data_IF_744921468352
#
_entry.id   IF_744921468352
#
_cell.length_a   1.000
_cell.length_b   1.000
_cell.length_c   1.000
_cell.angle_alpha   90.00
_cell.angle_beta   90.00
_cell.angle_gamma   90.00
#
_symmetry.space_group_name_H-M   'P 1'
#
loop_
_entity.id
_entity.type
_entity.pdbx_description
1 polymer ?
#
# COMPACT_ATOMS: atom_id res chain seq x y z
N UNK A 1 6.52 -5.49 -24.99
CA UNK A 1 7.04 -4.34 -24.57
C UNK A 1 6.68 -3.65 -23.15
N UNK A 2 7.76 -3.30 -22.78
CA UNK A 2 8.71 -2.63 -21.75
C UNK A 2 7.38 -2.22 -20.55
N UNK A 3 7.26 -2.77 -19.37
CA UNK A 3 6.33 -2.61 -18.53
C UNK A 3 6.70 -1.58 -17.28
N UNK A 4 6.54 -0.63 -16.64
CA UNK A 4 6.95 0.00 -15.70
C UNK A 4 5.39 -0.41 -14.64
N UNK A 5 5.63 -1.13 -13.37
CA UNK A 5 4.84 -1.51 -12.57
C UNK A 5 5.14 -0.83 -11.18
N UNK A 6 4.51 -1.28 -9.92
CA UNK A 6 4.54 -0.83 -8.31
C UNK A 6 3.70 -0.75 -7.30
N UNK A 7 4.04 -0.46 -6.44
CA UNK A 7 3.19 -1.01 -5.25
C UNK A 7 3.84 0.08 -4.02
N UNK A 8 2.82 0.91 -3.36
CA UNK A 8 3.11 1.54 -1.67
C UNK A 8 3.22 0.75 -1.01
N UNK A 9 4.10 1.22 0.37
CA UNK A 9 4.60 0.35 1.57
C UNK A 9 2.73 -0.38 2.33
N UNK A 10 1.82 0.78 2.11
CA UNK A 10 0.66 0.36 3.02
C UNK A 10 -0.66 0.59 2.07
N UNK A 11 -0.44 -0.29 0.80
CA UNK A 11 -1.35 -0.32 -0.03
C UNK A 11 -3.34 -0.70 0.66
N UNK A 12 -3.31 -1.59 1.11
CA UNK A 12 -4.36 -1.94 2.04
C UNK A 12 -5.06 -0.81 2.99
N UNK A 13 -4.19 0.43 3.80
CA UNK A 13 -4.61 1.37 4.91
C UNK A 13 -5.96 2.46 4.37
N UNK A 14 -5.51 2.65 2.90
CA UNK A 14 -6.86 2.87 2.23
C UNK A 14 -8.51 2.44 2.58
N UNK A 15 -8.08 1.21 2.39
CA UNK A 15 -8.98 0.18 2.40
C UNK A 15 -9.50 0.11 3.65
N UNK A 16 -8.61 -0.11 4.65
CA UNK A 16 -9.25 0.07 6.01
C UNK A 16 -9.50 1.30 6.69
N UNK A 17 -9.41 2.89 5.94
CA UNK A 17 -9.94 3.61 6.56
C UNK A 17 -11.96 3.44 5.86
N UNK A 18 -11.80 3.30 4.28
CA UNK A 18 -13.48 3.38 3.52
C UNK A 18 -14.07 2.34 4.21
N UNK A 19 -13.55 1.09 4.85
CA UNK A 19 -13.96 -0.14 5.37
C UNK A 19 -14.49 0.16 6.91
N UNK A 20 -13.90 1.65 7.23
CA UNK A 20 -13.89 2.21 9.10
C UNK A 20 -15.24 2.48 9.14
N UNK A 21 -16.56 2.05 8.20
CA UNK A 21 -17.92 1.96 8.96
C UNK A 21 -18.28 1.11 9.54
N UNK A 22 -17.61 0.06 9.29
CA UNK A 22 -17.24 -1.62 10.43
C UNK A 22 -16.96 -1.27 11.40
N UNK A 23 -15.60 -1.17 11.56
CA UNK A 23 -14.45 -0.89 12.07
C UNK A 23 -14.13 -0.08 13.04
N UNK A 24 -13.46 0.53 14.72
CA UNK A 24 -13.09 0.87 15.03
C UNK A 24 -11.40 1.90 14.39
N UNK A 25 -10.80 2.64 13.37
CA UNK A 25 -10.01 3.03 12.52
C UNK A 25 -9.40 4.11 13.67
N UNK A 26 -9.61 4.97 14.31
CA UNK A 26 -9.63 6.04 15.20
C UNK A 26 -8.04 6.32 15.63
N UNK A 27 -7.76 5.21 16.11
CA UNK A 27 -6.52 4.94 16.94
C UNK A 27 -5.70 3.83 16.84
N UNK A 28 -4.08 4.01 16.81
CA UNK A 28 -3.19 2.70 16.21
C UNK A 28 -3.36 1.17 17.14
N UNK A 29 -4.65 1.22 17.57
CA UNK A 29 -4.72 0.22 18.56
C UNK A 29 -5.91 -0.57 18.85
N UNK A 30 -7.14 -0.80 17.60
CA UNK A 30 -8.68 -0.15 17.55
C UNK A 30 -9.05 -1.46 16.88
N UNK A 31 -7.90 -2.12 16.43
CA UNK A 31 -8.74 -3.81 15.83
C UNK A 31 -8.13 -4.43 16.32
N UNK A 32 -8.89 -5.74 16.89
CA UNK A 32 -9.30 -6.80 17.50
C UNK A 32 -8.75 -7.60 16.76
N UNK A 33 -8.76 -8.86 17.33
CA UNK A 33 -8.28 -10.13 16.32
C UNK A 33 -9.77 -10.79 15.61
N UNK A 34 -10.71 -10.68 16.27
CA UNK A 34 -12.02 -11.10 15.93
C UNK A 34 -12.38 -10.20 14.73
N UNK A 35 -12.10 -9.07 14.69
CA UNK A 35 -12.42 -8.08 13.63
C UNK A 35 -11.35 -8.18 12.46
N UNK A 36 -9.67 -8.36 12.27
CA UNK A 36 -8.90 -9.68 11.19
C UNK A 36 -9.38 -10.69 11.21
N UNK A 37 -10.24 -11.34 11.77
CA UNK A 37 -10.49 -12.83 11.18
C UNK A 37 -11.92 -12.29 10.56
N UNK A 38 -12.43 -11.44 10.73
CA UNK A 38 -13.67 -11.38 10.11
C UNK A 38 -13.16 -10.60 8.31
N UNK A 39 -12.16 -9.74 8.83
CA UNK A 39 -11.75 -9.22 7.41
C UNK A 39 -11.10 -10.16 5.91
N UNK A 40 -10.19 -11.81 6.88
CA UNK A 40 -9.79 -12.49 5.72
C UNK A 40 -11.20 -13.67 5.81
N UNK A 41 -12.42 -13.49 6.60
CA UNK A 41 -13.27 -14.38 5.99
C UNK A 41 -14.54 -13.45 5.01
N UNK A 42 -14.07 -12.09 4.79
CA UNK A 42 -14.68 -11.44 3.87
C UNK A 42 -14.04 -11.31 2.46
N UNK A 43 -12.92 -11.60 2.48
CA UNK A 43 -11.72 -11.44 0.95
C UNK A 43 -11.99 -13.03 0.91
N UNK A 44 -11.67 -13.97 1.68
CA UNK A 44 -12.05 -15.37 1.19
C UNK A 44 -13.25 -16.44 1.59
N UNK A 45 -14.48 -16.25 1.68
CA UNK A 45 -16.12 -16.37 2.12
C UNK A 45 -15.74 -17.92 2.65
N UNK A 46 -15.69 -18.89 1.43
CA UNK A 46 -15.30 -20.21 1.39
C UNK A 46 -13.60 -20.74 1.84
N UNK A 47 -12.82 -19.91 2.64
CA UNK A 47 -11.74 -20.56 3.59
C UNK A 47 -12.48 -21.22 4.91
N UNK A 48 -11.29 -22.55 4.71
CA UNK A 48 -11.64 -23.13 6.50
C UNK A 48 -11.47 -22.66 7.40
N UNK A 49 -11.76 -22.50 8.19
CA UNK A 49 -11.64 -21.81 9.49
C UNK A 49 -10.06 -22.14 10.01
N UNK A 50 -9.22 -22.53 10.13
CA UNK A 50 -8.43 -23.10 9.88
C UNK A 50 -7.22 -22.14 8.89
N UNK A 51 -7.50 -22.19 7.60
CA UNK A 51 -6.64 -21.72 7.11
C UNK A 51 -7.07 -19.55 7.07
N UNK A 52 -8.07 -19.48 7.51
CA UNK A 52 -8.66 -18.22 8.27
C UNK A 52 -7.37 -17.54 9.19
N UNK A 53 -7.48 -18.87 10.59
CA UNK A 53 -6.66 -18.29 11.58
C UNK A 53 -5.01 -18.43 11.10
N UNK A 54 -4.54 -19.55 10.04
CA UNK A 54 -3.08 -19.45 9.53
C UNK A 54 -2.72 -18.06 9.31
N UNK A 55 -3.57 -17.73 8.37
CA UNK A 55 -3.20 -16.43 7.49
C UNK A 55 -3.42 -15.05 8.42
N UNK A 56 -4.79 -14.66 9.21
CA UNK A 56 -4.30 -14.16 10.12
C UNK A 56 -3.30 -14.21 11.18
N UNK A 57 -3.29 -15.10 11.88
CA UNK A 57 -2.10 -15.53 12.57
C UNK A 57 -0.45 -15.15 11.40
N UNK A 58 -0.04 -15.69 10.23
CA UNK A 58 1.42 -15.40 9.84
C UNK A 58 1.53 -13.97 9.79
N UNK A 59 0.35 -13.27 9.05
CA UNK A 59 0.80 -11.97 9.09
C UNK A 59 0.67 -11.15 10.36
N UNK A 60 0.32 -11.54 11.82
CA UNK A 60 0.02 -10.61 12.73
C UNK A 60 1.54 -10.99 13.30
N UNK A 61 2.11 -11.61 13.09
CA UNK A 61 3.50 -12.22 13.61
C UNK A 61 4.73 -12.07 12.96
N UNK A 62 4.75 -11.36 11.85
CA UNK A 62 5.61 -11.17 10.77
C UNK A 62 6.50 -10.22 11.01
N UNK A 63 5.80 -8.75 11.60
CA UNK A 63 6.48 -7.45 12.12
C UNK A 63 6.58 -7.89 13.94
N UNK A 64 7.93 -8.49 14.30
CA UNK A 64 8.15 -8.63 16.00
C UNK A 64 8.11 -6.53 16.09
N UNK A 65 7.08 -6.46 17.28
CA UNK A 65 7.65 -5.12 18.20
C UNK A 65 6.56 -4.12 17.60
N UNK A 66 5.12 -4.66 17.39
CA UNK A 66 3.99 -3.69 16.96
C UNK A 66 3.33 -3.59 17.97
N UNK A 67 3.29 -4.82 19.35
CA UNK A 67 2.59 -4.42 20.40
C UNK A 67 0.93 -4.43 19.75
N UNK A 68 0.20 -3.24 20.67
CA UNK A 68 -1.29 -3.37 20.18
C UNK A 68 -1.49 -3.13 18.80
N UNK A 69 -0.63 -2.42 18.08
CA UNK A 69 -1.04 -1.95 16.30
C UNK A 69 -0.81 -3.72 15.87
N UNK A 70 -0.37 -4.51 16.00
CA UNK A 70 0.05 -5.70 15.39
C UNK A 70 -1.66 -6.11 14.38
N UNK A 71 -2.60 -6.14 14.84
CA UNK A 71 -3.68 -6.55 14.24
C UNK A 71 -3.98 -5.37 12.95
N UNK A 72 -4.39 -4.52 13.18
CA UNK A 72 -4.73 -3.17 12.19
C UNK A 72 -3.28 -3.65 11.37
N UNK A 73 -1.48 -3.37 11.70
CA UNK A 73 -1.21 -3.89 10.56
C UNK A 73 -1.45 -4.82 10.03
N UNK A 74 -1.17 -6.17 10.33
CA UNK A 74 -1.71 -7.51 9.66
C UNK A 74 -2.96 -7.40 8.41
N UNK A 75 -3.97 -6.05 8.91
CA UNK A 75 -5.25 -6.39 8.05
C UNK A 75 -4.65 -5.18 6.93
N UNK A 76 -4.32 -4.05 7.20
CA UNK A 76 -3.37 -3.43 6.23
C UNK A 76 -2.77 -4.30 5.18
N UNK A 77 -1.59 -5.03 5.58
CA UNK A 77 -0.95 -5.99 5.14
C UNK A 77 -1.76 -6.94 4.13
N UNK A 78 -2.49 -7.46 4.86
CA UNK A 78 -3.53 -8.84 4.11
C UNK A 78 -4.21 -8.30 2.87
N UNK A 79 -5.61 -6.92 3.35
CA UNK A 79 -6.19 -6.53 2.15
C UNK A 79 -5.07 -5.85 1.15
N UNK A 80 -3.88 -4.88 1.24
CA UNK A 80 -2.89 -5.10 0.47
C UNK A 80 -2.40 -5.88 -0.50
N UNK A 81 -2.01 -7.32 0.17
CA UNK A 81 -1.63 -8.09 -0.36
C UNK A 81 -2.50 -8.66 -1.61
N UNK A 82 -3.86 -9.29 -0.97
CA UNK A 82 -4.97 -9.51 -1.59
C UNK A 82 -5.37 -8.98 -2.92
N UNK A 83 -5.44 -7.24 -2.84
CA UNK A 83 -6.33 -6.46 -3.65
C UNK A 83 -5.08 -5.72 -4.69
N UNK A 84 -4.26 -6.15 -4.20
CA UNK A 84 -2.91 -4.97 -5.03
C UNK A 84 -1.75 -5.81 -5.03
N UNK A 85 -0.94 -5.86 -3.79
CA UNK A 85 0.38 -6.04 -4.66
C UNK A 85 0.66 -7.46 -4.74
N UNK A 86 -0.11 -8.77 -4.59
CA UNK A 86 0.11 -9.98 -5.32
C UNK A 86 -0.33 -10.08 -6.44
N UNK A 87 -1.40 -9.52 -6.79
CA UNK A 87 -1.83 -9.59 -8.26
C UNK A 87 -1.11 -8.46 -9.39
N UNK A 88 -0.52 -7.09 -8.97
CA UNK A 88 0.84 -6.47 -9.62
C UNK A 88 1.62 -7.74 -9.78
N UNK A 89 2.39 -7.93 -8.70
CA UNK A 89 3.61 -9.19 -8.69
C UNK A 89 3.21 -9.95 -9.52
N UNK A 90 1.86 -10.62 -9.92
CA UNK A 90 1.24 -12.14 -10.93
C UNK A 90 1.53 -11.08 -12.52
N UNK A 91 0.82 -9.92 -12.43
CA UNK A 91 0.79 -9.66 -13.63
C UNK A 91 1.99 -9.25 -14.58
N UNK A 92 2.60 -8.39 -13.08
CA UNK A 92 4.35 -8.36 -14.00
C UNK A 92 5.41 -9.69 -14.05
N UNK A 93 4.93 -10.87 -13.74
CA UNK A 93 5.51 -12.35 -13.78
C UNK A 93 5.18 -12.70 -15.54
N UNK A 94 3.96 -12.75 -15.53
CA UNK A 94 3.18 -13.01 -16.41
C UNK A 94 4.04 -12.43 -18.18
N UNK A 95 4.14 -10.98 -17.59
CA UNK A 95 4.87 -10.31 -18.76
C UNK A 95 6.09 -10.56 -19.01
N UNK A 96 7.32 -10.76 -17.91
CA UNK A 96 8.41 -11.48 -17.99
C UNK A 96 8.36 -13.02 -18.78
N UNK A 97 7.39 -13.73 -18.65
CA UNK A 97 7.02 -15.21 -18.80
C UNK A 97 6.85 -14.70 -20.48
N UNK A 98 6.45 -13.62 -21.32
CA UNK A 98 5.93 -13.83 -22.77
C UNK A 98 7.21 -12.55 -23.15
N UNK A 99 8.29 -12.35 -22.65
CA UNK A 99 9.37 -11.76 -22.66
C UNK A 99 9.62 -10.29 -22.69
N UNK A 100 8.32 -10.20 -22.08
CA UNK A 100 8.37 -8.43 -22.20
C UNK A 100 9.88 -8.11 -20.73
N UNK A 101 10.44 -6.73 -21.10
CA UNK A 101 11.30 -6.05 -20.35
C UNK A 101 10.46 -5.58 -18.89
N UNK A 102 10.60 -6.22 -17.64
CA UNK A 102 9.62 -5.80 -16.52
C UNK A 102 10.69 -4.54 -15.45
N UNK A 103 10.01 -3.52 -14.77
CA UNK A 103 10.57 -2.46 -13.98
C UNK A 103 9.85 -2.42 -12.65
N UNK A 104 10.32 -2.96 -12.36
CA UNK A 104 9.29 -2.64 -10.78
C UNK A 104 9.60 -1.93 -9.80
N UNK A 105 8.90 -0.98 -9.15
CA UNK A 105 9.31 0.33 -7.70
C UNK A 105 8.52 -0.39 -6.79
N UNK A 106 9.12 0.38 -5.90
CA UNK A 106 8.33 -0.17 -4.13
C UNK A 106 8.28 1.71 -3.80
N UNK A 107 7.17 2.08 -3.51
CA UNK A 107 6.97 3.39 -3.34
C UNK A 107 7.05 3.70 -1.56
N UNK A 108 7.68 4.11 -0.44
CA UNK A 108 7.64 3.99 1.04
C UNK A 108 8.00 5.87 1.63
N UNK A 109 7.40 6.24 0.42
CA UNK A 109 7.77 8.35 0.86
C UNK A 109 6.34 8.53 1.63
N UNK A 110 6.16 8.99 3.14
CA UNK A 110 5.49 9.13 3.29
C UNK A 110 5.32 10.60 3.32
N UNK A 111 4.85 11.65 2.35
CA UNK A 111 4.35 12.95 1.93
C UNK A 111 4.12 13.62 3.41
N UNK A 112 4.62 14.81 3.88
CA UNK A 112 4.64 15.85 5.13
C UNK A 112 3.25 16.37 4.88
N UNK A 113 2.65 16.77 3.93
CA UNK A 113 1.76 17.18 3.65
C UNK A 113 0.14 16.15 3.74
N UNK A 114 0.40 14.73 3.68
CA UNK A 114 -0.35 13.90 3.74
C UNK A 114 -1.82 13.67 5.14
N UNK A 115 -2.81 14.31 4.57
CA UNK A 115 -3.62 14.48 5.39
C UNK A 115 -4.48 13.07 6.59
N UNK A 116 -4.20 11.93 5.70
CA UNK A 116 -4.73 10.71 6.61
C UNK A 116 -3.87 10.42 7.85
N UNK A 117 -4.86 9.85 8.77
CA UNK A 117 -3.81 9.07 10.24
C UNK A 117 -2.45 8.89 9.90
N UNK A 118 -0.98 9.38 10.90
CA UNK A 118 -0.19 8.72 10.52
C UNK A 118 0.09 7.21 10.70
N UNK A 119 -0.88 6.31 11.01
CA UNK A 119 -0.79 4.75 11.20
C UNK A 119 -1.31 4.16 9.64
N UNK A 120 -1.36 5.33 8.89
CA UNK A 120 -1.57 4.51 7.68
C UNK A 120 -0.52 4.56 6.73
N UNK A 121 0.61 5.26 7.13
CA UNK A 121 1.86 5.02 6.15
C UNK A 121 2.07 5.65 5.24
N UNK A 122 2.02 4.86 4.15
CA UNK A 122 1.99 5.12 2.53
C UNK A 122 1.14 4.73 2.20
N UNK A 123 -0.30 5.28 2.22
CA UNK A 123 -1.22 4.76 1.49
C UNK A 123 -1.18 4.73 -0.07
N UNK A 124 -2.71 3.82 -0.51
CA UNK A 124 -2.49 4.19 -1.78
C UNK A 124 -2.24 5.28 -2.91
N UNK A 125 -2.02 5.37 -4.05
CA UNK A 125 -1.93 6.40 -4.47
C UNK A 125 -1.00 7.77 -3.93
N UNK A 126 -0.35 7.55 -3.12
CA UNK A 126 0.91 8.68 -2.32
C UNK A 126 1.84 8.76 -3.09
N UNK A 127 1.88 8.06 -4.25
CA UNK A 127 3.02 8.47 -5.19
C UNK A 127 2.84 9.30 -7.02
N UNK A 128 1.26 9.26 -6.62
CA UNK A 128 0.45 9.94 -7.90
C UNK A 128 1.00 11.33 -7.72
N UNK A 129 1.21 12.38 -7.12
CA UNK A 129 1.55 13.36 -6.70
C UNK A 129 2.87 13.90 -6.89
N UNK A 130 3.60 12.67 -7.15
CA UNK A 130 5.02 12.87 -7.29
C UNK A 130 5.52 12.50 -9.18
N UNK A 131 4.60 11.58 -9.56
CA UNK A 131 4.82 11.42 -10.82
C UNK A 131 4.11 12.53 -11.53
N UNK A 132 2.80 13.19 -11.47
CA UNK A 132 2.34 13.80 -12.28
C UNK A 132 2.72 15.36 -11.80
N UNK A 133 3.55 15.78 -10.74
CA UNK A 133 4.41 17.32 -10.44
C UNK A 133 3.05 17.85 -9.74
N UNK A 134 2.34 17.46 -8.92
CA UNK A 134 0.82 17.98 -8.41
C UNK A 134 1.42 18.00 -6.19
N UNK A 135 2.22 17.71 -6.40
CA UNK A 135 2.90 17.98 -4.91
C UNK A 135 2.13 19.10 -4.49
N UNK A 136 2.32 20.22 -4.67
CA UNK A 136 1.77 21.75 -4.32
C UNK A 136 -0.26 20.82 -3.77
N UNK A 137 -1.23 20.44 -4.66
CA UNK A 137 -2.09 19.64 -3.91
C UNK A 137 -2.43 18.90 -3.07
N UNK A 138 -0.74 18.25 -2.50
CA UNK A 138 -0.88 17.37 -1.32
C UNK A 138 -1.17 18.36 -0.21
N UNK A 139 -1.64 18.15 0.62
CA UNK A 139 -2.17 18.82 1.91
C UNK A 139 -3.31 20.05 1.20
N UNK A 140 -3.43 20.94 2.75
CA UNK A 140 -4.57 21.97 2.48
C UNK A 140 -3.76 23.30 1.75
N UNK A 141 -4.63 23.91 1.53
CA UNK A 141 -3.73 25.29 1.08
C UNK A 141 -2.50 26.10 1.42
N UNK A 142 -2.09 25.34 2.74
CA UNK A 142 -1.18 25.96 3.60
C UNK A 142 0.00 25.29 3.62
N UNK A 143 -0.14 24.33 2.66
CA UNK A 143 1.25 23.24 3.04
C UNK A 143 1.99 23.45 2.08
N UNK A 144 3.41 23.33 2.31
CA UNK A 144 3.99 23.56 1.08
C UNK A 144 5.42 22.65 0.52
N UNK A 145 5.74 22.07 0.19
CA UNK A 145 6.22 20.90 -0.48
C UNK A 145 7.81 21.07 0.25
N UNK A 146 8.45 19.94 0.70
CA UNK A 146 9.90 20.31 1.13
C UNK A 146 10.81 19.83 -0.01
N UNK A 147 11.79 20.50 -0.18
CA UNK A 147 12.84 20.61 -1.34
C UNK A 147 13.64 19.10 -1.54
N UNK A 148 12.97 18.31 -0.58
CA UNK A 148 13.27 16.73 -0.45
C UNK A 148 12.25 16.40 -1.66
N UNK A 149 11.34 16.26 -1.41
CA UNK A 149 9.67 15.55 -2.24
C UNK A 149 10.14 16.27 -3.37
N UNK A 150 10.21 17.63 -3.86
CA UNK A 150 10.70 18.21 -5.14
C UNK A 150 11.51 17.82 -5.92
N UNK A 151 12.83 17.27 -5.01
CA UNK A 151 13.52 16.30 -5.73
C UNK A 151 13.28 14.86 -6.01
N UNK A 152 12.48 13.89 -5.07
CA UNK A 152 11.69 13.02 -5.09
C UNK A 152 10.95 12.94 -6.41
N UNK A 153 10.04 13.88 -6.56
CA UNK A 153 9.13 13.45 -8.55
C UNK A 153 9.74 14.15 -9.69
N UNK A 154 10.76 14.72 -9.30
CA UNK A 154 12.14 15.25 -10.31
C UNK A 154 12.86 13.77 -10.53
N UNK A 155 13.03 13.19 -9.83
CA UNK A 155 13.33 11.15 -10.16
C UNK A 155 12.14 10.51 -9.99
N UNK A 156 11.14 10.55 -10.07
CA UNK A 156 10.04 9.45 -10.45
C UNK A 156 9.99 9.98 -11.95
N UNK A 157 9.29 11.15 -12.01
CA UNK A 157 8.87 11.51 -13.37
C UNK A 157 10.46 11.08 -14.48
N UNK A 158 11.60 11.35 -14.26
CA UNK A 158 12.84 10.99 -15.18
C UNK A 158 12.95 9.35 -15.15
N UNK A 159 12.46 8.12 -14.35
CA UNK A 159 12.39 7.53 -14.36
C UNK A 159 10.87 6.62 -15.55
N UNK A 160 10.22 7.28 -15.55
CA UNK A 160 8.46 7.03 -16.05
C UNK A 160 8.65 7.74 -17.63
N UNK A 161 9.22 8.63 -17.62
CA UNK A 161 9.80 9.17 -19.27
C UNK A 161 10.99 8.44 -19.75
N UNK A 162 11.97 7.88 -19.19
CA UNK A 162 13.10 6.90 -19.70
C UNK A 162 12.67 5.71 -20.05
N UNK A 163 11.80 4.94 -18.87
CA UNK A 163 11.41 3.31 -19.26
C UNK A 163 10.79 2.81 -20.19
N UNK A 164 9.79 4.03 -21.17
CA UNK A 164 9.40 3.44 -22.63
C UNK A 164 10.58 3.27 -24.11
N UNK A 165 11.91 3.74 -23.30
CA UNK A 165 13.07 3.80 -24.43
C UNK A 165 13.80 3.26 -23.93
N UNK A 166 14.21 2.48 -22.99
CA UNK A 166 15.29 1.53 -22.29
C UNK A 166 14.92 0.18 -22.01
N UNK A 167 14.44 -0.41 -23.36
CA UNK A 167 14.26 -1.50 -23.70
C UNK A 167 15.33 -2.06 -25.31
#
# INVERSE_FOLDING_TARGET
MPILTGINANEGSCIVIYAGSRFNVENASSISWDELLQVVRMIVPEAPEEAVRAVALRYSQEEKGRGEARYRWAMDQILGDYFIVCPVAEMAGREVETGSPVYAYYFTHHSSGLSTPGWTGVPQGSELPYLFRTLASVGGASHTPTEAEGGLSRRVMQYFAVYPWSG
#
